data_IF_910977450346
#
_entry.id   IF_910977450346
#
_cell.length_a   1.000
_cell.length_b   1.000
_cell.length_c   1.000
_cell.angle_alpha   90.00
_cell.angle_beta   90.00
_cell.angle_gamma   90.00
#
_symmetry.space_group_name_H-M   'P 1'
#
loop_
_entity.id
_entity.type
_entity.pdbx_description
1 polymer ?
#
# COMPACT_ATOMS: atom_id res chain seq x y z
N UNK A 1 18.89 21.93 -6.31
CA UNK A 1 17.19 21.51 -5.87
C UNK A 1 17.15 20.48 -5.92
N UNK A 2 16.41 20.18 -4.34
CA UNK A 2 15.23 18.58 -3.94
C UNK A 2 14.62 18.53 -5.54
N UNK A 3 14.85 17.09 -6.04
CA UNK A 3 13.84 16.60 -6.94
C UNK A 3 12.25 16.11 -6.41
N UNK A 4 11.52 15.80 -7.13
CA UNK A 4 10.31 15.23 -6.76
C UNK A 4 10.62 13.95 -5.83
N UNK A 5 11.41 13.43 -6.33
CA UNK A 5 11.65 11.46 -5.51
C UNK A 5 12.56 12.07 -4.06
N UNK A 6 13.02 13.08 -3.88
CA UNK A 6 13.63 13.44 -2.37
C UNK A 6 12.91 13.75 -2.24
N UNK A 7 12.01 14.60 -2.17
CA UNK A 7 10.60 15.26 -1.12
C UNK A 7 9.75 14.13 -0.84
N UNK A 8 9.75 13.34 -1.96
CA UNK A 8 8.67 12.35 -1.25
C UNK A 8 9.64 10.97 -0.72
N UNK A 9 10.87 10.80 -0.77
CA UNK A 9 11.17 10.17 0.57
C UNK A 9 11.39 10.36 1.53
N UNK A 10 11.29 11.42 1.68
CA UNK A 10 11.54 12.67 3.24
C UNK A 10 10.16 12.48 3.64
N UNK A 11 9.22 12.62 3.10
CA UNK A 11 7.62 12.04 3.74
C UNK A 11 7.73 10.86 4.39
N UNK A 12 8.12 9.64 2.66
CA UNK A 12 8.23 8.40 3.49
C UNK A 12 8.82 7.80 4.91
N UNK A 13 10.17 8.86 5.01
CA UNK A 13 10.77 8.56 6.37
C UNK A 13 9.84 8.83 7.54
N UNK A 14 9.51 10.44 7.60
CA UNK A 14 8.28 10.66 8.33
C UNK A 14 7.51 9.62 9.00
N UNK A 15 6.89 9.51 7.85
CA UNK A 15 5.39 8.54 7.95
C UNK A 15 6.01 6.74 8.88
N UNK A 16 7.27 6.03 8.05
CA UNK A 16 7.70 4.79 8.69
C UNK A 16 8.30 5.61 10.04
N UNK A 17 9.01 6.54 10.54
CA UNK A 17 9.81 6.61 12.17
C UNK A 17 8.88 6.70 12.69
N UNK A 18 7.03 7.19 12.65
CA UNK A 18 5.97 6.75 13.50
C UNK A 18 5.52 5.41 13.48
N UNK A 19 5.52 5.01 12.53
CA UNK A 19 5.29 3.48 12.61
C UNK A 19 5.75 2.65 13.07
N UNK A 20 7.55 2.46 13.03
CA UNK A 20 8.12 1.87 14.02
C UNK A 20 7.73 2.18 15.13
N UNK A 21 7.79 3.70 15.67
CA UNK A 21 7.42 4.09 17.46
C UNK A 21 6.33 3.05 17.71
N UNK A 22 4.82 2.85 16.86
CA UNK A 22 3.49 2.17 16.91
C UNK A 22 3.78 0.72 16.86
N UNK A 23 4.94 0.24 16.15
CA UNK A 23 4.80 -1.04 16.57
C UNK A 23 3.64 -1.87 15.42
N UNK A 24 3.07 -1.62 15.33
CA UNK A 24 2.03 -2.09 13.82
C UNK A 24 2.32 -2.52 12.72
N UNK A 25 1.63 -3.33 12.38
CA UNK A 25 2.27 -3.94 10.57
C UNK A 25 1.86 -3.11 9.83
N UNK A 26 2.52 -3.20 8.71
CA UNK A 26 2.48 -1.88 8.25
C UNK A 26 2.01 -2.14 6.69
N UNK A 27 1.20 -1.48 5.83
CA UNK A 27 0.44 -1.48 4.70
C UNK A 27 1.37 -0.61 3.93
N UNK A 28 2.14 -0.73 2.73
CA UNK A 28 3.21 -0.03 2.19
C UNK A 28 2.27 0.22 0.71
N UNK A 29 2.33 1.26 0.30
CA UNK A 29 1.77 1.18 -1.21
C UNK A 29 2.88 1.88 -2.12
N UNK A 30 3.26 1.30 -3.21
CA UNK A 30 4.21 1.76 -4.18
C UNK A 30 3.57 2.18 -5.83
N UNK A 31 3.42 2.87 -6.56
CA UNK A 31 2.86 2.84 -7.60
C UNK A 31 4.03 3.14 -8.93
N UNK A 32 3.96 2.59 -10.13
CA UNK A 32 4.41 3.57 -11.28
C UNK A 32 3.77 3.63 -11.72
N UNK A 33 4.17 4.53 -13.25
CA UNK A 33 3.00 4.99 -14.52
C UNK A 33 1.96 3.36 -14.84
N UNK A 34 2.63 2.30 -15.19
CA UNK A 34 1.33 1.26 -15.35
C UNK A 34 1.15 0.02 -13.97
N UNK A 35 1.43 0.59 -13.19
CA UNK A 35 1.03 -0.77 -11.78
C UNK A 35 1.31 0.29 -10.55
N UNK A 36 0.99 -0.65 -9.46
CA UNK A 36 0.65 0.06 -9.04
C UNK A 36 0.75 -1.66 -7.33
N UNK A 37 1.32 -1.59 -6.57
CA UNK A 37 1.56 -2.51 -5.62
C UNK A 37 1.29 -2.35 -4.02
N UNK A 38 0.87 -3.46 -3.23
CA UNK A 38 0.62 -3.26 -1.62
C UNK A 38 1.42 -4.72 -1.29
N UNK A 39 2.27 -4.01 -0.21
CA UNK A 39 2.74 -5.01 0.94
C UNK A 39 1.95 -4.61 2.07
N UNK A 40 2.03 -5.81 3.00
CA UNK A 40 1.41 -5.59 4.61
C UNK A 40 3.23 -6.47 5.05
N UNK A 41 3.74 -5.61 5.98
CA UNK A 41 5.07 -6.36 6.45
C UNK A 41 5.10 -6.10 7.98
N UNK A 42 5.77 -6.58 8.60
CA UNK A 42 6.25 -6.26 10.39
C UNK A 42 6.55 -4.67 10.59
N UNK A 43 6.58 -3.57 11.12
CA UNK A 43 6.44 -2.18 12.02
C UNK A 43 7.73 -1.57 10.81
N UNK A 44 9.37 -2.36 10.96
CA UNK A 44 10.49 -2.24 10.37
C UNK A 44 10.47 -2.20 8.85
N UNK A 45 9.69 -2.84 8.53
CA UNK A 45 10.09 -3.66 6.68
C UNK A 45 10.48 -4.68 6.65
N UNK A 46 11.18 -5.56 7.53
CA UNK A 46 12.49 -5.84 7.54
C UNK A 46 11.31 -7.83 7.07
N UNK A 47 10.27 -7.76 7.32
CA UNK A 47 9.48 -9.10 6.76
C UNK A 47 8.12 -9.15 6.29
N UNK A 48 7.77 -9.47 4.81
CA UNK A 48 6.49 -8.93 4.02
C UNK A 48 6.27 -10.14 4.38
N UNK A 49 4.53 -9.73 4.97
CA UNK A 49 3.89 -11.13 5.30
C UNK A 49 2.54 -11.29 4.32
N UNK A 50 2.31 -10.68 3.60
CA UNK A 50 1.45 -9.93 2.69
C UNK A 50 1.86 -9.28 1.18
N UNK A 51 1.59 -9.91 0.13
CA UNK A 51 1.52 -8.99 -0.91
C UNK A 51 0.46 -8.81 -2.01
N UNK A 52 0.26 -7.45 -3.15
CA UNK A 52 -0.79 -7.83 -4.02
C UNK A 52 -0.17 -7.04 -5.19
N UNK A 53 -0.40 -7.09 -6.26
CA UNK A 53 -0.19 -6.17 -7.18
C UNK A 53 -1.09 -6.36 -8.97
N UNK A 54 -0.79 -4.96 -9.59
CA UNK A 54 -1.33 -5.17 -10.79
C UNK A 54 -0.88 -6.41 -11.43
N UNK A 55 0.55 -6.58 -11.18
CA UNK A 55 1.10 -7.42 -12.21
C UNK A 55 0.71 -8.96 -11.99
N UNK A 56 -0.03 -9.17 -10.96
CA UNK A 56 -0.91 -10.81 -10.96
C UNK A 56 -1.36 -10.53 -11.81
N UNK A 57 -1.53 -12.50 -12.35
CA UNK A 57 -2.51 -12.58 -13.76
C UNK A 57 -3.73 -12.25 -13.81
N UNK A 58 -4.52 -13.03 -12.45
CA UNK A 58 -5.55 -12.30 -12.07
C UNK A 58 -6.38 -11.05 -12.22
N UNK A 59 -4.93 -9.95 -12.00
CA UNK A 59 -5.48 -8.86 -11.87
C UNK A 59 -4.74 -7.59 -13.36
N UNK A 60 -4.44 -8.70 -14.04
CA UNK A 60 -4.00 -8.16 -15.32
C UNK A 60 -5.16 -7.39 -16.40
N UNK A 61 -5.15 -6.26 -16.71
CA UNK A 61 -6.18 -5.68 -17.61
C UNK A 61 -5.44 -4.96 -18.22
N UNK A 62 -6.32 -3.97 -19.11
CA UNK A 62 -6.11 -3.39 -20.44
C UNK A 62 -5.06 -2.03 -19.48
N UNK A 63 -6.14 -1.27 -18.29
CA UNK A 63 -5.10 -0.34 -17.75
C UNK A 63 -5.08 -0.67 -16.43
N UNK A 64 -4.17 -1.42 -16.38
CA UNK A 64 -3.55 -1.57 -14.87
C UNK A 64 -2.87 -0.31 -14.42
N UNK A 65 -2.58 0.60 -14.50
CA UNK A 65 -2.57 2.03 -14.10
C UNK A 65 -3.89 3.14 -12.91
N UNK A 66 -4.68 2.43 -13.57
CA UNK A 66 -5.94 3.60 -13.38
C UNK A 66 -6.04 2.98 -11.93
N UNK A 67 -7.34 3.38 -11.22
CA UNK A 67 -8.52 3.62 -10.13
C UNK A 67 -8.61 2.70 -9.98
N UNK A 68 -9.44 1.59 -11.20
CA UNK A 68 -9.95 0.21 -10.86
C UNK A 68 -9.06 -0.33 -10.52
N UNK A 69 -7.85 -0.98 -11.15
CA UNK A 69 -7.07 -1.82 -10.82
C UNK A 69 -6.50 -1.45 -9.68
N UNK A 70 -6.01 -0.35 -9.13
CA UNK A 70 -5.93 -0.13 -7.65
C UNK A 70 -6.96 -0.75 -6.66
N UNK A 71 -8.12 0.17 -7.02
CA UNK A 71 -9.35 -0.66 -6.03
C UNK A 71 -9.06 -2.43 -6.05
N UNK A 72 -8.59 -2.77 -7.09
CA UNK A 72 -8.82 -4.81 -6.82
C UNK A 72 -7.84 -5.24 -6.31
N UNK A 73 -6.48 -4.11 -6.31
CA UNK A 73 -4.97 -4.65 -5.40
C UNK A 73 -5.47 -4.48 -4.27
N UNK A 74 -6.42 -3.65 -3.34
CA UNK A 74 -6.53 -2.85 -2.42
C UNK A 74 -7.08 -4.39 -1.41
N UNK A 75 -8.67 -4.44 -2.56
CA UNK A 75 -9.04 -6.11 -2.16
C UNK A 75 -8.51 -7.40 -2.09
N UNK A 76 -7.42 -7.07 -2.52
CA UNK A 76 -7.04 -8.67 -2.47
C UNK A 76 -5.68 -8.29 -1.33
N UNK A 77 -5.54 -7.73 -1.28
CA UNK A 77 -4.07 -6.94 -0.13
C UNK A 77 -4.76 -7.19 0.95
N UNK A 78 -5.94 -6.58 1.49
CA UNK A 78 -6.47 -6.72 2.70
C UNK A 78 -7.09 -8.18 2.91
N UNK A 79 -7.72 -8.74 1.42
CA UNK A 79 -7.79 -10.62 1.86
C UNK A 79 -6.88 -11.47 2.37
N UNK A 80 -5.74 -11.07 1.96
CA UNK A 80 -4.48 -11.66 2.45
C UNK A 80 -4.14 -11.70 3.39
N UNK A 81 -3.98 -10.46 3.82
CA UNK A 81 -3.92 -9.61 5.00
C UNK A 81 -4.47 -10.73 6.02
N UNK A 82 -5.77 -10.43 6.03
CA UNK A 82 -7.01 -10.85 7.58
C UNK A 82 -6.69 -12.88 7.03
N UNK A 83 -6.39 -13.24 6.24
CA UNK A 83 -5.99 -14.43 6.15
C UNK A 83 -4.98 -14.76 7.02
N UNK A 84 -3.87 -13.88 6.80
CA UNK A 84 -2.85 -14.57 8.52
C UNK A 84 -3.27 -13.77 9.32
N UNK A 85 -4.48 -13.14 9.54
CA UNK A 85 -4.66 -12.87 11.16
C UNK A 85 -4.83 -11.42 11.41
N UNK A 86 -4.03 -10.33 10.55
CA UNK A 86 -4.06 -9.15 10.60
C UNK A 86 -5.09 -8.78 10.08
N UNK A 87 -5.56 -7.66 10.96
CA UNK A 87 -6.61 -6.60 10.95
C UNK A 87 -6.23 -4.88 10.66
N UNK A 88 -5.53 -5.26 11.64
CA UNK A 88 -4.85 -3.28 11.67
C UNK A 88 -3.60 -3.38 11.26
N UNK A 89 -3.52 -1.75 10.50
CA UNK A 89 -2.57 -1.66 9.63
C UNK A 89 -1.84 -0.23 10.18
N UNK A 90 -0.84 -0.26 9.47
CA UNK A 90 -0.97 1.71 9.86
C UNK A 90 -0.40 1.45 8.35
N UNK A 91 -0.66 2.84 7.87
CA UNK A 91 -0.77 3.36 6.23
C UNK A 91 0.35 3.60 6.33
N UNK A 92 1.23 3.70 4.77
CA UNK A 92 2.42 4.00 4.52
C UNK A 92 2.43 3.98 2.96
N UNK A 93 1.69 5.18 2.41
CA UNK A 93 2.28 5.28 1.53
C UNK A 93 2.73 5.91 0.35
N UNK A 94 4.22 5.49 1.08
CA UNK A 94 5.84 5.73 0.73
C UNK A 94 6.10 7.07 0.06
N UNK A 95 5.25 8.39 0.88
CA UNK A 95 5.48 9.49 0.87
C UNK A 95 4.54 9.97 -0.72
N UNK A 96 3.85 9.27 -1.27
CA UNK A 96 2.65 9.63 -2.22
C UNK A 96 1.43 10.64 -1.98
N UNK A 97 1.11 11.17 -2.88
CA UNK A 97 0.07 11.84 -2.35
C UNK A 97 -1.37 11.25 -1.69
N UNK A 98 -2.17 11.54 -1.19
CA UNK A 98 -3.43 10.76 -0.49
C UNK A 98 -4.31 11.20 -1.83
N UNK A 99 -4.40 10.56 -2.81
CA UNK A 99 -5.06 10.94 -4.35
C UNK A 99 -5.31 9.85 -5.02
N UNK A 100 -6.34 9.85 -6.04
CA UNK A 100 -6.49 9.04 -7.44
C UNK A 100 -6.17 7.11 -6.66
N UNK A 101 -5.46 6.64 -7.38
CA UNK A 101 -5.04 5.29 -7.32
C UNK A 101 -4.44 4.93 -5.90
N UNK A 102 -3.82 5.99 -4.92
CA UNK A 102 -3.57 5.24 -3.84
C UNK A 102 -4.48 5.34 -2.84
N UNK A 103 -5.61 6.39 -3.21
CA UNK A 103 -6.75 6.65 -2.06
C UNK A 103 -7.75 5.72 -2.31
N UNK A 104 -8.08 5.29 -3.71
CA UNK A 104 -8.51 3.89 -4.29
C UNK A 104 -8.11 2.28 -3.92
N UNK A 105 -7.31 2.36 -3.47
CA UNK A 105 -6.44 1.14 -2.79
C UNK A 105 -7.00 1.26 -1.67
N UNK A 106 -6.50 2.40 -0.83
CA UNK A 106 -7.08 2.61 0.40
C UNK A 106 -8.27 2.10 0.84
N UNK A 107 -9.42 3.16 0.03
CA UNK A 107 -10.33 3.08 0.30
C UNK A 107 -10.94 1.56 0.31
N UNK A 108 -10.47 0.58 -0.53
CA UNK A 108 -11.10 -0.76 -0.84
C UNK A 108 -10.54 -1.67 0.02
N UNK A 109 -8.90 -1.36 0.34
CA UNK A 109 -8.69 -2.23 1.50
C UNK A 109 -9.67 -2.16 2.80
N UNK A 110 -9.79 -0.56 3.34
CA UNK A 110 -11.19 -0.37 4.77
C UNK A 110 -12.42 -1.27 3.86
N UNK A 111 -12.93 -1.19 2.85
CA UNK A 111 -14.07 -1.71 2.54
C UNK A 111 -13.85 -3.30 2.82
N UNK A 112 -12.26 -3.94 2.26
CA UNK A 112 -12.43 -5.48 2.56
C UNK A 112 -12.14 -5.82 4.50
N UNK A 113 -11.82 -5.09 5.23
CA UNK A 113 -12.18 -5.47 6.42
C UNK A 113 -10.98 -4.71 7.36
N UNK A 114 -10.16 -4.25 6.62
CA UNK A 114 -8.42 -3.69 6.99
C UNK A 114 -8.89 -2.61 7.86
N UNK A 115 -8.23 -2.14 9.24
CA UNK A 115 -8.53 -0.92 9.84
C UNK A 115 -7.42 -0.22 9.44
N UNK A 116 -7.16 1.53 9.41
CA UNK A 116 -6.25 2.21 8.93
C UNK A 116 -6.82 3.43 9.40
#
# INVERSE_FOLDING_TARGET
MANKNIKRNRRALKTRSRIELSENNRLTVFRSNSHIYAQVSNFDGSTILASASTLESGLKADNNGNIEAASKVGKLIAERAIEKGIKEVAFDRSGYKYHGRVKALADSAREAGLTF
#
